data_IF_810744165050
#
_entry.id   IF_810744165050
#
_cell.length_a   1.000
_cell.length_b   1.000
_cell.length_c   1.000
_cell.angle_alpha   90.00
_cell.angle_beta   90.00
_cell.angle_gamma   90.00
#
_symmetry.space_group_name_H-M   'P 1'
#
loop_
_entity.id
_entity.type
_entity.pdbx_description
1 polymer ?
#
# COMPACT_ATOMS: atom_id res chain seq x y z
N UNK A 1 -41.24 11.78 4.56
CA UNK A 1 -39.54 12.61 4.36
C UNK A 1 -38.77 12.13 5.19
N UNK A 2 -37.68 11.44 4.70
CA UNK A 2 -36.54 10.61 5.83
C UNK A 2 -35.96 11.84 6.08
N UNK A 3 -35.23 11.80 7.20
CA UNK A 3 -34.27 12.91 8.06
C UNK A 3 -33.19 12.80 7.74
N UNK A 4 -32.66 14.11 7.94
CA UNK A 4 -31.08 14.19 7.27
C UNK A 4 -30.07 13.31 8.30
N UNK A 5 -30.61 12.91 9.95
CA UNK A 5 -29.40 12.00 10.03
C UNK A 5 -30.22 10.25 9.91
N UNK A 6 -31.25 9.75 9.32
CA UNK A 6 -31.40 9.08 9.04
C UNK A 6 -30.97 8.38 7.41
N UNK A 7 -30.70 9.08 6.48
CA UNK A 7 -30.34 9.61 5.66
C UNK A 7 -28.56 9.12 5.91
N UNK A 8 -27.53 10.30 6.54
CA UNK A 8 -26.70 10.15 6.99
C UNK A 8 -26.10 8.47 7.69
N UNK A 9 -26.87 8.10 8.42
CA UNK A 9 -26.76 6.69 9.07
C UNK A 9 -26.91 5.23 8.56
N UNK A 10 -27.82 5.64 7.30
CA UNK A 10 -28.29 4.67 6.29
C UNK A 10 -26.63 4.20 4.77
N UNK A 11 -25.86 5.84 5.28
CA UNK A 11 -24.30 5.63 4.44
C UNK A 11 -23.28 4.91 5.04
N UNK A 12 -23.29 4.76 6.44
CA UNK A 12 -22.52 3.56 7.09
C UNK A 12 -21.22 3.73 7.36
N UNK A 13 -21.24 4.17 8.88
CA UNK A 13 -20.03 4.97 9.07
C UNK A 13 -18.56 3.85 9.65
N UNK A 14 -19.34 2.44 9.35
CA UNK A 14 -18.68 1.55 10.05
C UNK A 14 -17.67 0.02 9.37
N UNK A 15 -18.10 0.05 8.40
CA UNK A 15 -17.40 -1.08 7.69
C UNK A 15 -16.28 -0.31 7.41
N UNK A 16 -15.74 0.44 7.12
CA UNK A 16 -14.55 0.63 6.09
C UNK A 16 -12.98 1.63 7.42
N UNK A 17 -13.54 1.97 8.74
CA UNK A 17 -13.10 2.54 9.20
C UNK A 17 -11.82 1.64 10.04
N UNK A 18 -12.00 0.53 10.40
CA UNK A 18 -11.37 -0.68 10.77
C UNK A 18 -10.40 -1.38 9.64
N UNK A 19 -11.10 -1.19 8.40
CA UNK A 19 -9.90 -2.02 7.65
C UNK A 19 -8.87 -1.55 7.07
N UNK A 20 -7.70 -1.96 7.22
CA UNK A 20 -6.48 -1.33 6.99
C UNK A 20 -5.81 -1.92 6.53
N UNK A 21 -5.81 -3.79 5.76
CA UNK A 21 -5.28 -4.04 5.37
C UNK A 21 -5.49 -4.47 3.73
N UNK A 22 -4.66 -4.46 2.83
CA UNK A 22 -5.27 -4.69 1.80
C UNK A 22 -5.27 -6.02 1.14
N UNK A 23 -5.96 -6.35 0.19
CA UNK A 23 -6.09 -7.65 -0.66
C UNK A 23 -5.30 -7.73 -1.71
N UNK A 24 -4.71 -8.38 -1.79
CA UNK A 24 -3.69 -8.96 -2.64
C UNK A 24 -4.17 -9.90 -3.23
N UNK A 25 -4.43 -10.15 -4.85
CA UNK A 25 -5.13 -10.97 -5.27
C UNK A 25 -4.11 -11.34 -6.38
N UNK A 26 -3.70 -12.86 -6.48
CA UNK A 26 -2.82 -13.47 -7.68
C UNK A 26 -3.45 -13.89 -8.76
N UNK A 27 -3.72 -13.05 -10.08
CA UNK A 27 -4.59 -13.39 -11.01
C UNK A 27 -3.84 -14.95 -11.47
N UNK A 28 -3.13 -15.53 -11.36
CA UNK A 28 -2.66 -16.58 -11.63
C UNK A 28 -3.20 -17.65 -11.06
N UNK A 29 -4.17 -17.63 -9.82
CA UNK A 29 -5.00 -18.13 -8.78
C UNK A 29 -6.48 -18.28 -9.39
N UNK A 30 -7.03 -19.26 -9.54
CA UNK A 30 -8.57 -19.00 -9.59
C UNK A 30 -9.01 -18.68 -8.96
N UNK A 31 -8.70 -18.43 -7.26
CA UNK A 31 -9.79 -18.02 -6.46
C UNK A 31 -9.67 -16.52 -6.60
N UNK A 32 -8.04 -15.97 -6.49
CA UNK A 32 -8.16 -14.63 -6.51
C UNK A 32 -8.84 -13.72 -7.33
N UNK A 33 -9.18 -14.96 -8.66
CA UNK A 33 -9.53 -13.84 -9.85
C UNK A 33 -11.16 -13.53 -9.67
N UNK A 34 -11.46 -15.09 -9.25
CA UNK A 34 -13.25 -14.77 -8.34
C UNK A 34 -13.05 -13.79 -7.91
N UNK A 35 -12.14 -13.75 -6.28
CA UNK A 35 -12.33 -12.63 -5.69
C UNK A 35 -12.36 -10.77 -6.44
N UNK A 36 -11.32 -11.26 -7.50
CA UNK A 36 -11.29 -10.04 -8.20
C UNK A 36 -12.48 -9.72 -8.88
N UNK A 37 -13.02 -10.42 -10.20
CA UNK A 37 -13.90 -10.33 -10.67
C UNK A 37 -15.05 -9.69 -9.45
N UNK A 38 -15.50 -10.41 -8.77
CA UNK A 38 -17.00 -10.41 -7.55
C UNK A 38 -15.95 -8.84 -7.11
N UNK A 39 -15.38 -8.06 -6.75
CA UNK A 39 -14.93 -6.51 -6.31
C UNK A 39 -14.87 -5.44 -7.11
N UNK A 40 -14.67 -6.14 -8.38
CA UNK A 40 -14.62 -5.08 -9.53
C UNK A 40 -16.33 -4.95 -10.16
N UNK A 41 -16.96 -6.10 -9.84
CA UNK A 41 -18.51 -6.00 -10.01
C UNK A 41 -19.53 -5.37 -9.10
N UNK A 42 -18.75 -5.49 -8.00
CA UNK A 42 -19.82 -4.88 -7.41
C UNK A 42 -19.44 -3.41 -6.89
N UNK A 43 -20.24 -2.77 -6.22
CA UNK A 43 -20.25 -1.01 -5.80
C UNK A 43 -18.88 -0.86 -4.73
N UNK A 44 -18.09 -2.11 -4.11
CA UNK A 44 -17.30 -1.80 -3.23
C UNK A 44 -15.65 -1.25 -4.10
N UNK A 45 -15.83 -1.16 -5.17
CA UNK A 45 -14.98 -0.59 -6.09
C UNK A 45 -15.58 0.65 -6.81
N UNK A 46 -14.59 1.41 -6.65
CA UNK A 46 -15.28 3.02 -7.32
C UNK A 46 -14.18 3.65 -8.34
N UNK A 47 -12.66 2.66 -8.42
CA UNK A 47 -12.16 3.16 -9.08
C UNK A 47 -10.97 1.69 -9.40
N UNK A 48 -10.32 2.03 -10.64
CA UNK A 48 -9.60 0.71 -10.92
C UNK A 48 -8.38 1.67 -11.55
N UNK A 49 -6.91 1.35 -11.04
CA UNK A 49 -5.91 1.81 -11.94
C UNK A 49 -4.90 0.47 -12.28
N UNK A 50 -4.97 0.55 -13.39
CA UNK A 50 -4.14 -0.19 -14.29
C UNK A 50 -3.18 1.03 -14.79
N UNK A 51 -1.75 0.19 -14.24
CA UNK A 51 -0.60 1.34 -14.81
C UNK A 51 0.87 0.34 -15.04
N UNK A 52 0.25 -0.87 -15.09
CA UNK A 52 1.37 -2.01 -14.85
C UNK A 52 2.21 -1.73 -16.92
N UNK A 53 2.27 -1.62 -17.52
CA UNK A 53 2.73 -1.09 -18.25
C UNK A 53 3.84 -0.21 -18.18
N UNK A 54 3.68 0.87 -17.85
CA UNK A 54 3.98 1.98 -17.22
C UNK A 54 5.38 1.30 -16.00
N UNK A 55 4.89 0.96 -15.16
CA UNK A 55 5.47 0.41 -14.52
C UNK A 55 6.75 -0.68 -14.99
N UNK A 56 6.31 -1.70 -15.88
CA UNK A 56 7.51 -2.16 -16.62
C UNK A 56 8.03 -1.45 -17.34
N UNK A 57 7.70 -0.45 -17.96
CA UNK A 57 8.94 -0.31 -18.76
C UNK A 57 9.59 1.04 -18.01
N UNK A 58 9.36 1.35 -16.71
CA UNK A 58 10.26 2.02 -15.93
C UNK A 58 11.12 1.57 -15.23
N UNK A 59 11.02 0.06 -14.96
CA UNK A 59 11.99 -0.96 -14.59
C UNK A 59 12.73 -1.15 -15.74
N UNK A 60 12.42 -1.26 -17.04
CA UNK A 60 13.20 -1.51 -18.14
C UNK A 60 14.00 -0.66 -17.90
N UNK A 61 14.04 0.33 -18.05
CA UNK A 61 14.80 1.53 -18.04
C UNK A 61 15.39 1.62 -17.25
N UNK A 62 15.76 1.54 -15.68
CA UNK A 62 16.25 1.08 -14.92
C UNK A 62 17.45 0.14 -14.59
N UNK A 63 17.18 -0.89 -15.13
CA UNK A 63 18.09 -1.66 -15.79
C UNK A 63 18.96 -1.79 -16.97
N UNK A 64 18.85 -0.76 -17.60
CA UNK A 64 19.70 -0.23 -18.63
C UNK A 64 20.45 1.37 -18.32
N UNK A 65 21.36 1.80 -18.14
CA UNK A 65 21.72 3.09 -17.49
C UNK A 65 21.62 3.74 -19.12
N UNK A 66 20.86 5.07 -19.41
CA UNK A 66 21.11 5.87 -20.34
C UNK A 66 19.91 5.64 -21.43
N UNK A 67 19.27 4.38 -20.93
CA UNK A 67 17.92 3.60 -21.70
C UNK A 67 16.62 4.84 -21.41
N UNK A 68 15.96 5.29 -22.74
CA UNK A 68 14.28 5.67 -22.61
C UNK A 68 13.54 5.26 -23.57
N UNK A 69 12.61 4.22 -23.21
CA UNK A 69 11.38 3.79 -23.62
C UNK A 69 10.39 4.91 -24.10
N UNK A 70 10.58 5.64 -25.61
CA UNK A 70 9.35 6.67 -25.61
C UNK A 70 7.31 5.92 -25.78
N UNK A 71 6.81 6.98 -24.87
CA UNK A 71 5.43 6.24 -24.65
C UNK A 71 4.60 5.78 -25.63
N UNK A 72 5.31 5.78 -26.99
CA UNK A 72 4.53 4.89 -28.37
C UNK A 72 4.86 3.59 -27.84
N UNK A 73 6.22 3.13 -27.33
CA UNK A 73 6.83 2.24 -27.63
C UNK A 73 6.59 1.31 -26.12
N UNK A 74 5.88 2.06 -25.14
CA UNK A 74 5.68 1.25 -24.06
C UNK A 74 5.27 -0.33 -23.49
N UNK A 75 4.06 0.27 -24.34
CA UNK A 75 2.86 -1.31 -24.56
C UNK A 75 3.85 -2.30 -25.31
N UNK A 76 4.76 -2.13 -26.28
CA UNK A 76 5.35 -3.04 -27.04
C UNK A 76 6.55 -3.93 -26.29
N UNK A 77 7.22 -2.75 -25.72
CA UNK A 77 8.62 -3.36 -25.09
C UNK A 77 7.45 -3.48 -23.59
N UNK A 78 6.67 -3.30 -22.84
CA UNK A 78 6.01 -4.51 -21.88
C UNK A 78 5.65 -5.77 -22.23
N UNK A 79 5.06 -5.78 -23.67
CA UNK A 79 4.59 -6.96 -23.92
C UNK A 79 5.75 -8.12 -24.20
N UNK A 80 6.98 -7.27 -24.55
CA UNK A 80 7.81 -8.28 -24.61
C UNK A 80 8.60 -8.84 -23.31
N UNK A 81 9.20 -7.94 -22.56
CA UNK A 81 9.18 -8.50 -20.92
C UNK A 81 8.20 -9.63 -20.70
N UNK A 82 6.82 -9.47 -20.49
CA UNK A 82 5.98 -10.51 -20.18
C UNK A 82 6.06 -11.71 -21.28
N UNK A 83 6.18 -11.66 -22.38
CA UNK A 83 6.16 -13.02 -23.06
C UNK A 83 5.47 -13.01 -24.16
N UNK A 84 4.36 -14.29 -24.03
CA UNK A 84 3.10 -15.31 -24.23
C UNK A 84 2.73 -14.77 -23.25
N UNK A 85 2.59 -14.23 -21.98
CA UNK A 85 1.36 -13.77 -20.81
C UNK A 85 0.59 -12.96 -21.71
N UNK A 86 -0.79 -12.87 -21.25
CA UNK A 86 -2.20 -11.73 -21.02
C UNK A 86 -1.08 -11.11 -19.69
N UNK A 87 -0.72 -9.53 -20.02
CA UNK A 87 -0.15 -8.08 -19.45
C UNK A 87 -1.02 -8.36 -17.99
N UNK A 88 -2.19 -8.35 -18.14
CA UNK A 88 -3.51 -8.74 -16.81
C UNK A 88 -2.94 -9.83 -15.89
N UNK A 89 -2.32 -10.62 -16.32
CA UNK A 89 -2.06 -11.87 -15.87
C UNK A 89 -0.36 -11.19 -15.05
N UNK A 90 -0.26 -10.60 -15.42
CA UNK A 90 1.85 -9.69 -14.86
C UNK A 90 1.25 -9.22 -13.90
N UNK A 91 2.52 -9.60 -12.82
CA UNK A 91 1.99 -9.02 -11.32
C UNK A 91 1.01 -9.58 -10.57
N UNK A 92 0.77 -8.09 -9.65
CA UNK A 92 -0.43 -8.86 -8.64
C UNK A 92 -1.45 -7.34 -8.70
N UNK A 93 -3.02 -7.85 -8.35
CA UNK A 93 -3.62 -6.88 -8.13
C UNK A 93 -4.23 -6.54 -7.01
N UNK A 94 -4.16 -5.23 -6.25
CA UNK A 94 -4.16 -4.95 -5.47
C UNK A 94 -5.58 -4.02 -4.75
N UNK A 95 -6.36 -4.49 -4.24
CA UNK A 95 -7.68 -3.76 -3.62
C UNK A 95 -6.90 -3.42 -2.19
N UNK A 96 -7.62 -1.83 -2.38
CA UNK A 96 -7.49 -1.16 -0.60
C UNK A 96 -8.96 -0.82 -0.75
N UNK A 97 -9.43 -1.78 0.66
CA UNK A 97 -10.73 -1.67 0.94
C UNK A 97 -10.90 0.20 0.96
N UNK A 98 -10.20 1.01 2.27
CA UNK A 98 -10.65 2.47 2.59
C UNK A 98 -10.29 3.31 1.09
N UNK A 99 -9.63 3.19 0.12
CA UNK A 99 -10.15 3.46 -1.06
C UNK A 99 -10.92 3.19 -2.22
N UNK A 100 -11.80 2.14 -1.90
CA UNK A 100 -12.27 1.73 -2.78
C UNK A 100 -12.10 1.29 -4.23
N UNK A 101 -10.40 0.92 -4.14
CA UNK A 101 -9.64 1.17 -4.97
C UNK A 101 -9.04 -0.19 -5.63
N UNK A 102 -8.98 -0.56 -6.99
CA UNK A 102 -8.17 -1.63 -7.23
C UNK A 102 -6.92 -0.91 -7.95
N UNK A 103 -6.04 -1.72 -7.73
CA UNK A 103 -4.62 -1.23 -8.16
C UNK A 103 -4.05 -2.90 -8.83
N UNK A 104 -3.13 -2.06 -10.45
CA UNK A 104 -2.42 -2.96 -10.63
C UNK A 104 -1.03 -3.23 -10.64
N UNK A 105 -0.13 -4.05 -9.98
CA UNK A 105 1.31 -3.88 -9.41
C UNK A 105 2.34 -4.67 -9.75
N UNK A 106 3.54 -4.13 -10.36
CA UNK A 106 4.51 -5.28 -10.36
C UNK A 106 4.60 -6.43 -9.64
N UNK A 107 5.13 -7.13 -9.98
CA UNK A 107 5.54 -8.87 -8.90
C UNK A 107 5.83 -8.08 -7.49
N UNK A 108 6.26 -8.56 -6.81
CA UNK A 108 6.89 -8.54 -5.38
C UNK A 108 8.53 -7.72 -5.83
N UNK A 109 9.09 -8.67 -6.21
CA UNK A 109 10.38 -8.47 -6.10
C UNK A 109 10.51 -7.48 -7.36
N UNK A 110 10.16 -7.43 -8.51
CA UNK A 110 10.15 -6.30 -9.49
C UNK A 110 9.77 -5.08 -8.64
N UNK A 111 8.51 -4.89 -7.90
CA UNK A 111 7.85 -3.58 -7.33
C UNK A 111 9.20 -3.01 -6.18
N UNK A 112 9.66 -4.09 -5.56
CA UNK A 112 10.92 -3.48 -5.15
C UNK A 112 12.33 -2.87 -5.24
N UNK A 113 12.45 -3.82 -6.36
CA UNK A 113 13.57 -3.09 -7.67
C UNK A 113 13.60 -2.08 -7.81
N UNK A 114 12.44 -1.57 -8.61
CA UNK A 114 11.74 -0.01 -9.49
C UNK A 114 11.72 0.77 -8.23
N UNK A 115 11.13 0.62 -7.19
CA UNK A 115 10.93 1.82 -5.98
C UNK A 115 12.10 2.56 -5.52
N UNK A 116 12.85 0.93 -5.18
CA UNK A 116 14.57 1.39 -4.79
C UNK A 116 15.73 1.52 -5.90
N UNK A 117 15.46 1.83 -7.24
CA UNK A 117 16.12 2.17 -7.83
C UNK A 117 16.84 3.63 -7.79
N UNK A 118 16.44 4.06 -7.29
CA UNK A 118 17.00 5.67 -6.42
C UNK A 118 17.60 5.27 -5.45
N UNK A 119 17.97 4.20 -4.94
CA UNK A 119 18.36 4.31 -3.87
C UNK A 119 19.86 4.01 -4.12
N UNK A 120 20.48 3.43 -5.13
CA UNK A 120 21.39 2.51 -5.49
C UNK A 120 22.93 3.08 -5.24
N UNK A 121 22.58 4.98 -5.32
CA UNK A 121 24.08 5.29 -5.32
C UNK A 121 23.93 5.80 -3.55
N UNK A 122 22.96 5.60 -2.53
CA UNK A 122 23.34 5.76 -1.75
C UNK A 122 23.13 4.64 -0.48
N UNK A 123 22.38 3.68 -1.01
CA UNK A 123 22.31 2.24 -0.38
C UNK A 123 22.79 1.42 -1.20
N UNK A 124 23.67 0.66 -1.04
CA UNK A 124 24.32 -0.62 -1.47
C UNK A 124 23.14 -1.68 -1.60
N UNK A 125 23.08 -2.93 -2.87
CA UNK A 125 22.06 -3.88 -2.56
C UNK A 125 22.11 -4.64 -1.29
N UNK A 126 23.51 -4.32 -0.80
CA UNK A 126 23.39 -5.51 0.01
C UNK A 126 23.11 -4.62 2.06
N UNK A 127 23.26 -3.31 1.92
CA UNK A 127 22.74 -2.66 2.92
C UNK A 127 21.12 -3.10 2.67
N UNK A 128 20.33 -2.34 1.56
CA UNK A 128 19.32 -2.72 1.10
C UNK A 128 18.51 -3.56 1.70
N UNK A 129 19.09 -4.74 1.41
CA UNK A 129 19.07 -6.20 1.46
C UNK A 129 18.49 -6.65 3.28
N UNK A 130 19.76 -6.41 4.03
CA UNK A 130 19.60 -6.32 5.02
C UNK A 130 18.73 -5.23 5.81
N UNK A 131 18.48 -3.91 5.46
CA UNK A 131 17.39 -3.32 6.44
C UNK A 131 16.31 -3.67 5.74
N UNK A 132 15.92 -4.42 4.25
CA UNK A 132 14.35 -5.06 4.25
C UNK A 132 14.41 -5.85 4.94
N UNK A 133 15.13 -6.46 5.70
CA UNK A 133 14.91 -7.75 6.56
C UNK A 133 14.78 -7.48 7.87
N UNK A 134 14.84 -6.04 8.32
CA UNK A 134 14.43 -5.53 9.61
C UNK A 134 13.13 -5.86 10.12
N UNK A 135 12.71 -5.90 11.41
CA UNK A 135 11.14 -5.54 11.68
C UNK A 135 11.51 -4.71 12.35
N UNK A 136 10.38 -3.73 12.64
CA UNK A 136 10.55 -2.59 12.95
C UNK A 136 9.34 -2.04 13.93
N UNK A 137 9.70 -1.48 15.18
CA UNK A 137 8.30 -1.35 16.41
C UNK A 137 8.27 0.07 16.72
N UNK A 138 6.95 0.75 16.77
CA UNK A 138 6.94 2.03 16.39
C UNK A 138 5.83 2.12 17.25
N UNK A 139 6.22 2.86 18.91
CA UNK A 139 5.23 3.21 20.01
C UNK A 139 5.04 4.64 20.05
N UNK A 140 3.82 4.95 19.68
CA UNK A 140 3.02 6.16 18.94
C UNK A 140 3.64 7.30 17.74
N UNK A 141 2.06 7.04 17.07
CA UNK A 141 2.09 7.60 15.62
C UNK A 141 1.83 8.73 15.79
N UNK A 142 1.92 9.79 16.59
CA UNK A 142 1.68 10.94 16.25
C UNK A 142 2.84 11.38 15.63
N UNK A 143 4.22 11.54 16.17
CA UNK A 143 5.22 12.22 15.43
C UNK A 143 6.06 10.59 14.70
N UNK A 144 5.48 9.10 15.54
CA UNK A 144 6.24 8.07 15.01
C UNK A 144 5.58 7.61 13.34
N UNK A 145 4.60 8.16 12.99
CA UNK A 145 4.23 7.90 11.81
C UNK A 145 4.65 8.98 10.50
N UNK A 146 5.47 9.74 10.98
CA UNK A 146 6.38 10.44 9.80
C UNK A 146 7.82 9.38 9.67
N UNK A 147 8.36 8.88 10.72
CA UNK A 147 9.83 8.06 10.77
C UNK A 147 9.24 6.85 9.90
N UNK A 148 7.61 6.26 10.50
CA UNK A 148 7.12 4.99 9.92
C UNK A 148 7.68 5.16 8.28
N UNK A 149 6.96 6.09 7.97
CA UNK A 149 6.53 6.41 6.56
C UNK A 149 7.88 6.94 5.57
N UNK A 150 9.23 7.84 6.17
CA UNK A 150 10.02 7.48 6.01
C UNK A 150 10.96 6.30 5.73
N UNK A 151 10.96 5.60 6.56
CA UNK A 151 11.31 4.09 6.44
C UNK A 151 11.59 3.25 5.69
N UNK A 152 9.85 3.22 5.18
CA UNK A 152 9.34 2.42 4.14
C UNK A 152 9.39 2.98 2.73
N UNK A 153 9.20 4.39 3.16
CA UNK A 153 9.95 4.87 1.68
C UNK A 153 11.17 4.36 0.49
N UNK A 154 11.95 4.33 2.00
CA UNK A 154 13.72 3.87 1.68
C UNK A 154 13.94 2.45 1.41
N UNK A 155 12.72 1.40 1.91
CA UNK A 155 12.95 0.29 1.41
C UNK A 155 13.42 -0.41 2.95
N UNK A 156 13.39 0.51 3.69
CA UNK A 156 14.28 0.21 5.37
C UNK A 156 12.85 -0.49 6.59
N UNK A 157 13.43 -1.91 6.89
CA UNK A 157 12.06 -2.34 7.37
C UNK A 157 11.49 -3.57 6.31
N UNK A 158 11.26 -4.96 6.60
CA UNK A 158 10.72 -5.83 6.19
C UNK A 158 9.18 -6.07 6.72
N UNK A 159 8.97 -5.65 8.34
CA UNK A 159 7.87 -6.17 9.37
C UNK A 159 7.40 -4.61 10.07
N UNK A 160 6.81 -4.01 9.99
CA UNK A 160 6.05 -2.85 10.79
C UNK A 160 4.99 -3.21 12.02
N UNK A 161 5.25 -2.94 13.72
CA UNK A 161 5.07 -2.83 14.29
C UNK A 161 4.53 -1.90 14.69
N UNK A 162 3.17 -1.42 14.87
CA UNK A 162 2.62 -0.10 15.07
C UNK A 162 2.00 0.15 16.21
N UNK A 163 2.13 0.51 16.77
CA UNK A 163 1.44 0.82 18.48
C UNK A 163 0.71 2.57 18.51
N UNK A 164 -0.84 2.75 19.09
CA UNK A 164 -1.09 3.41 18.90
C UNK A 164 -2.53 3.43 19.38
N UNK A 165 -2.93 4.27 20.81
CA UNK A 165 -4.16 4.13 21.33
C UNK A 165 -5.30 4.92 20.84
N UNK A 166 -5.11 6.08 20.57
CA UNK A 166 -5.51 7.45 20.09
C UNK A 166 -5.87 7.71 18.33
N UNK A 167 -7.75 7.63 18.45
CA UNK A 167 -7.69 8.12 17.08
C UNK A 167 -7.65 9.56 16.82
N UNK A 168 -7.25 9.65 15.44
CA UNK A 168 -6.95 11.19 14.48
C UNK A 168 -7.77 12.08 15.32
N UNK A 169 -7.62 13.18 16.32
CA UNK A 169 -8.61 14.38 16.01
C UNK A 169 -8.36 15.75 15.06
N UNK A 170 -9.55 16.52 14.95
CA UNK A 170 -9.64 17.73 14.25
C UNK A 170 -8.12 18.63 14.89
N UNK A 171 -7.93 18.47 16.30
CA UNK A 171 -6.60 19.40 17.11
C UNK A 171 -5.36 18.96 16.37
N UNK A 172 -5.04 17.47 15.67
CA UNK A 172 -4.03 16.95 15.72
C UNK A 172 -3.64 17.37 13.76
N UNK A 173 -4.72 18.03 13.10
CA UNK A 173 -4.26 18.13 11.45
C UNK A 173 -3.28 19.19 11.84
N UNK A 174 -3.46 20.04 12.71
CA UNK A 174 -2.00 21.20 12.56
C UNK A 174 -0.86 20.89 12.63
N UNK A 175 -0.62 19.17 13.02
CA UNK A 175 0.79 18.94 12.88
C UNK A 175 1.70 17.39 12.27
N UNK A 176 -0.19 16.34 12.22
CA UNK A 176 0.00 15.22 12.16
C UNK A 176 -0.46 15.39 10.38
N UNK A 177 0.45 14.39 9.76
CA UNK A 177 -0.02 14.14 8.41
C UNK A 177 -1.73 13.37 8.83
N UNK A 178 -2.67 13.94 7.82
CA UNK A 178 -3.92 13.29 7.78
C UNK A 178 -5.12 14.08 7.32
N UNK A 179 -6.15 13.49 6.84
CA UNK A 179 -7.54 14.28 6.13
C UNK A 179 -8.52 14.26 7.50
N UNK A 180 -9.50 15.41 7.05
CA UNK A 180 -11.05 15.69 7.53
C UNK A 180 -11.82 14.11 7.66
N UNK A 181 -11.33 13.59 6.09
CA UNK A 181 -12.43 12.14 6.49
C UNK A 181 -11.45 11.28 7.08
N UNK A 182 -10.43 11.34 7.99
CA UNK A 182 -9.80 10.45 8.48
C UNK A 182 -10.05 10.61 10.17
N UNK A 183 -10.50 11.54 10.66
CA UNK A 183 -11.23 11.92 11.61
C UNK A 183 -11.97 10.64 12.35
N UNK A 184 -11.49 10.67 13.85
CA UNK A 184 -11.81 9.37 14.83
C UNK A 184 -11.25 8.06 14.20
N UNK A 185 -10.10 7.83 13.24
CA UNK A 185 -10.02 6.87 12.71
C UNK A 185 -8.34 6.33 13.45
N UNK A 186 -8.26 5.19 14.23
CA UNK A 186 -7.19 4.65 15.40
C UNK A 186 -5.95 5.63 14.68
N UNK A 187 -4.91 5.86 15.17
CA UNK A 187 -3.47 6.64 14.14
C UNK A 187 -2.61 5.14 14.05
N UNK A 188 -2.60 4.36 13.89
CA UNK A 188 -1.84 3.05 14.01
C UNK A 188 -2.65 2.25 12.57
N UNK A 189 -4.21 2.52 12.55
CA UNK A 189 -5.15 2.04 11.50
C UNK A 189 -4.52 2.71 10.32
N UNK A 190 -4.24 4.16 10.43
CA UNK A 190 -3.79 5.45 9.33
C UNK A 190 -2.30 5.04 8.96
N UNK A 191 -1.95 4.91 9.48
CA UNK A 191 -0.06 4.49 9.25
C UNK A 191 0.14 3.56 8.29
N UNK A 192 -0.69 2.73 9.02
CA UNK A 192 -0.99 0.99 8.30
C UNK A 192 -1.14 1.22 6.88
N UNK A 193 -2.32 2.10 7.21
CA UNK A 193 -2.91 2.28 5.29
C UNK A 193 -1.88 3.31 4.64
N UNK A 194 -1.27 3.91 5.19
CA UNK A 194 0.16 4.87 4.35
C UNK A 194 0.84 3.38 4.04
N UNK A 195 1.30 2.83 4.91
CA UNK A 195 2.54 1.79 4.61
C UNK A 195 1.90 1.34 3.33
N UNK A 196 0.95 0.46 3.57
CA UNK A 196 0.65 -0.45 2.46
C UNK A 196 0.34 0.37 1.20
N UNK A 197 0.29 1.72 1.17
CA UNK A 197 0.09 2.22 0.05
C UNK A 197 1.06 2.55 -0.99
N UNK A 198 2.14 2.73 0.26
CA UNK A 198 3.79 2.95 -0.43
C UNK A 198 4.21 1.51 -0.65
N UNK A 199 4.32 0.36 -0.49
CA UNK A 199 4.41 -0.72 -0.49
C UNK A 199 3.40 -2.16 0.13
N UNK A 200 2.71 -2.89 -1.42
CA UNK A 200 1.19 -3.52 -0.63
C UNK A 200 1.91 -5.00 -0.18
N UNK A 201 3.30 -5.20 -0.05
CA UNK A 201 4.02 -6.28 0.12
C UNK A 201 4.91 -6.34 1.48
N UNK A 202 4.69 -4.88 2.56
CA UNK A 202 5.04 -5.15 3.60
C UNK A 202 4.50 -5.79 4.43
N UNK A 203 4.81 -6.57 5.24
CA UNK A 203 4.27 -6.91 6.48
C UNK A 203 3.93 -5.96 7.23
N UNK A 204 2.34 -5.95 8.35
CA UNK A 204 2.55 -4.82 9.34
C UNK A 204 1.54 -5.36 10.49
N UNK A 205 1.61 -4.89 11.30
CA UNK A 205 1.24 -5.28 12.64
C UNK A 205 0.65 -4.19 13.40
N UNK A 206 -0.71 -3.99 13.89
CA UNK A 206 -0.77 -2.51 14.90
C UNK A 206 -1.19 -3.43 16.12
N UNK A 207 -1.83 -2.49 17.09
CA UNK A 207 -1.41 -2.66 18.33
C UNK A 207 -2.12 -1.50 18.98
N UNK A 208 -3.55 -1.52 18.52
CA UNK A 208 -5.16 -0.55 18.30
C UNK A 208 -4.83 0.11 20.33
N UNK A 209 -4.35 -0.88 21.26
CA UNK A 209 -4.74 -0.23 22.53
C UNK A 209 -3.14 0.11 23.17
N UNK A 210 -1.91 0.51 21.73
CA UNK A 210 -0.97 0.95 22.37
C UNK A 210 -0.04 -0.20 23.21
N UNK A 211 0.92 0.00 24.33
CA UNK A 211 1.87 -1.17 24.33
C UNK A 211 1.13 -1.10 25.37
N UNK A 212 1.29 -2.20 25.64
CA UNK A 212 1.11 -2.55 27.44
C UNK A 212 1.58 -4.36 27.86
N UNK A 213 1.43 -4.35 29.19
CA UNK A 213 2.14 -5.47 29.17
C UNK A 213 1.92 -6.99 28.98
N UNK A 214 0.55 -7.22 28.47
CA UNK A 214 0.71 -8.26 27.83
C UNK A 214 0.51 -8.10 26.54
N UNK A 215 0.88 -7.07 25.94
CA UNK A 215 1.88 -6.95 24.25
C UNK A 215 2.95 -6.60 24.12
N UNK A 216 3.86 -6.24 25.23
CA UNK A 216 5.34 -5.89 24.73
C UNK A 216 6.20 -6.91 24.52
N UNK A 217 6.18 -7.96 24.57
CA UNK A 217 6.71 -9.20 24.09
C UNK A 217 6.48 -9.65 22.42
N UNK A 218 5.38 -9.27 22.34
CA UNK A 218 4.56 -9.62 20.66
C UNK A 218 5.40 -9.44 19.60
#
# INVERSE_FOLDING_TARGET
MESLDEIIARQGTSGWADSWQPRRLDPRHDEDMLALRRILESELCVRVEDTIVDQIADLLETRMPGRKIPAARRADEAQNHVGDVDIRMYGIWVYYPWRRAVVHVLPEAEYRELRTSRNRNKITLEEQSRMSGLRIAIAGLSVGRATAVTLAMEGTGGEFRLADFDALDLSNLNRLRGSVLEIGVNKAVLTARELFELDPFLRVRIFESGINDDNIAA
#
